data_IF_330478340314
#
_entry.id   IF_330478340314
#
_cell.length_a   1.000
_cell.length_b   1.000
_cell.length_c   1.000
_cell.angle_alpha   90.00
_cell.angle_beta   90.00
_cell.angle_gamma   90.00
#
_symmetry.space_group_name_H-M   'P 1'
#
loop_
_entity.id
_entity.type
_entity.pdbx_description
1 polymer ?
#
# COMPACT_ATOMS: atom_id res chain seq x y z
N UNK A 1 15.33 -6.07 3.53
CA UNK A 1 13.69 -6.52 3.77
C UNK A 1 13.14 -7.39 4.57
N UNK A 2 13.50 -8.85 4.40
CA UNK A 2 12.78 -9.53 5.15
C UNK A 2 12.49 -9.57 6.29
N UNK A 3 13.94 -9.73 7.23
CA UNK A 3 13.93 -9.22 8.77
C UNK A 3 12.96 -8.56 9.43
N UNK A 4 13.01 -7.08 8.71
CA UNK A 4 11.92 -6.27 9.32
C UNK A 4 10.30 -6.46 9.41
N UNK A 5 9.72 -6.87 8.35
CA UNK A 5 8.15 -7.80 8.10
C UNK A 5 8.10 -9.02 9.28
N UNK A 6 9.28 -9.73 9.40
CA UNK A 6 9.02 -10.54 10.23
C UNK A 6 8.99 -10.14 11.61
N UNK A 7 9.89 -9.70 11.96
CA UNK A 7 10.21 -8.91 13.57
C UNK A 7 8.65 -8.36 13.80
N UNK A 8 7.82 -7.51 12.75
CA UNK A 8 6.74 -6.59 12.78
C UNK A 8 5.55 -8.08 13.23
N UNK A 9 5.47 -8.83 12.61
CA UNK A 9 4.49 -10.01 12.55
C UNK A 9 4.57 -10.87 13.90
N UNK A 10 5.96 -10.94 14.34
CA UNK A 10 6.30 -11.87 15.64
C UNK A 10 5.43 -11.03 16.74
N UNK A 11 5.92 -9.17 17.02
CA UNK A 11 5.54 -8.52 17.63
C UNK A 11 3.83 -8.68 17.95
N UNK A 12 3.45 -8.41 16.54
CA UNK A 12 1.50 -8.39 16.44
C UNK A 12 1.04 -9.48 16.80
N UNK A 13 2.12 -10.76 16.72
CA UNK A 13 1.38 -11.84 17.00
C UNK A 13 1.58 -12.24 18.76
N UNK A 14 2.12 -11.64 19.34
CA UNK A 14 1.81 -11.54 20.95
C UNK A 14 0.95 -10.48 21.32
N UNK A 15 0.90 -9.67 20.62
CA UNK A 15 0.09 -8.06 21.29
C UNK A 15 -1.24 -8.29 20.50
N UNK A 16 -1.83 -9.26 19.50
CA UNK A 16 -2.89 -9.37 18.86
C UNK A 16 -4.36 -8.85 19.89
N UNK A 17 -4.39 -9.03 20.97
CA UNK A 17 -5.38 -8.97 22.04
C UNK A 17 -6.00 -7.30 22.02
N UNK A 18 -4.54 -6.29 22.16
CA UNK A 18 -4.77 -4.85 22.23
C UNK A 18 -4.80 -4.73 20.63
N UNK A 19 -4.74 -5.09 19.72
CA UNK A 19 -4.62 -4.57 18.17
C UNK A 19 -6.32 -4.08 17.13
N UNK A 20 -7.37 -5.87 17.74
CA UNK A 20 -8.39 -5.07 17.71
C UNK A 20 -8.98 -4.02 18.06
N UNK A 21 -8.49 -3.03 19.09
CA UNK A 21 -9.14 -1.56 19.14
C UNK A 21 -8.46 -1.02 18.66
N UNK A 22 -7.12 -0.40 17.76
CA UNK A 22 -6.58 0.15 17.09
C UNK A 22 -6.92 0.28 15.17
N UNK A 23 -7.75 -0.98 15.05
CA UNK A 23 -7.75 -1.09 13.89
C UNK A 23 -8.03 -0.01 12.65
N UNK A 24 -8.81 1.25 13.36
CA UNK A 24 -8.30 2.70 12.53
C UNK A 24 -6.93 3.48 12.36
N UNK A 25 -6.43 2.80 13.30
CA UNK A 25 -4.95 3.71 13.05
C UNK A 25 -4.07 2.73 12.31
N UNK A 26 -4.32 1.14 12.27
CA UNK A 26 -3.70 0.48 11.56
C UNK A 26 -4.37 0.54 10.07
N UNK A 27 -5.08 0.96 9.56
CA UNK A 27 -5.97 1.24 8.23
C UNK A 27 -5.35 2.51 8.31
N UNK A 28 -5.01 3.18 8.68
CA UNK A 28 -4.46 4.90 8.47
C UNK A 28 -2.77 4.41 8.02
N UNK A 29 -1.96 3.65 8.79
CA UNK A 29 -0.81 3.38 8.39
C UNK A 29 -0.74 2.59 7.26
N UNK A 30 -1.72 1.63 7.19
CA UNK A 30 -1.68 0.96 5.65
C UNK A 30 -1.55 1.43 4.53
N UNK A 31 -2.78 2.99 4.65
CA UNK A 31 -3.33 3.81 4.17
C UNK A 31 -2.02 4.58 3.47
N UNK A 32 -1.15 5.05 4.28
CA UNK A 32 0.02 6.13 4.41
C UNK A 32 1.49 5.03 3.34
N UNK A 33 1.23 3.86 3.96
CA UNK A 33 2.22 2.87 3.43
C UNK A 33 2.03 2.91 1.78
N UNK A 34 0.85 2.31 1.26
CA UNK A 34 0.63 2.21 -0.22
C UNK A 34 0.55 3.59 -0.38
N UNK A 35 0.26 5.35 -0.38
CA UNK A 35 1.20 6.09 -0.83
C UNK A 35 2.66 6.08 -1.13
N UNK A 36 3.39 5.40 0.17
CA UNK A 36 4.88 5.90 0.21
C UNK A 36 4.84 4.62 -0.80
N UNK A 37 4.84 3.66 -1.27
CA UNK A 37 5.28 2.42 -1.73
C UNK A 37 4.73 2.65 -3.40
N UNK A 38 3.69 3.69 -3.32
CA UNK A 38 3.56 4.16 -4.82
C UNK A 38 4.57 5.02 -5.27
N UNK A 39 4.79 5.81 -4.54
CA UNK A 39 5.58 7.18 -4.41
C UNK A 39 7.16 6.43 -5.19
N UNK A 40 7.69 5.70 -4.00
CA UNK A 40 8.97 5.19 -4.44
C UNK A 40 9.12 3.96 -5.68
N UNK A 41 7.82 3.51 -5.84
CA UNK A 41 7.48 2.24 -6.76
C UNK A 41 7.66 3.02 -8.15
N UNK A 42 7.00 4.63 -8.35
CA UNK A 42 6.93 5.32 -9.72
C UNK A 42 8.46 6.36 -9.76
N UNK A 43 8.99 6.50 -8.44
CA UNK A 43 10.42 7.60 -8.80
C UNK A 43 11.57 6.52 -9.43
N UNK A 44 11.09 5.21 -8.47
CA UNK A 44 12.31 3.91 -9.27
C UNK A 44 12.01 3.87 -10.78
N UNK A 45 10.53 3.37 -11.10
CA UNK A 45 10.49 2.78 -12.73
C UNK A 45 10.72 4.37 -13.51
N UNK A 46 10.97 5.40 -12.87
CA UNK A 46 10.95 6.86 -14.03
C UNK A 46 12.30 6.65 -14.02
N UNK A 47 13.36 6.35 -12.84
CA UNK A 47 15.13 6.67 -12.72
C UNK A 47 15.10 5.58 -13.83
N UNK A 48 14.85 4.27 -14.02
CA UNK A 48 15.21 3.29 -15.15
C UNK A 48 14.83 3.23 -16.13
N UNK A 49 14.03 5.11 -16.72
CA UNK A 49 13.89 5.42 -18.02
C UNK A 49 12.72 4.97 -18.60
N UNK A 50 11.77 4.46 -17.36
CA UNK A 50 10.35 4.38 -17.95
C UNK A 50 9.89 5.88 -18.26
N UNK A 51 8.81 5.96 -19.22
CA UNK A 51 8.11 7.08 -19.05
C UNK A 51 6.77 7.32 -18.46
N UNK A 52 6.67 8.49 -18.01
CA UNK A 52 5.81 8.69 -16.69
C UNK A 52 4.34 7.95 -16.43
N UNK A 53 3.84 7.64 -17.66
CA UNK A 53 2.65 6.31 -17.78
C UNK A 53 3.25 5.15 -17.11
N UNK A 54 3.69 4.61 -17.57
CA UNK A 54 4.40 3.56 -17.45
C UNK A 54 5.12 3.39 -15.68
N UNK A 55 5.47 4.62 -15.68
CA UNK A 55 5.99 4.79 -13.81
C UNK A 55 4.82 4.72 -13.06
N UNK A 56 4.09 5.38 -13.07
CA UNK A 56 3.23 6.04 -12.08
C UNK A 56 2.30 4.71 -11.81
N UNK A 57 1.87 3.52 -13.41
CA UNK A 57 1.30 2.10 -13.14
C UNK A 57 2.02 1.13 -12.70
N UNK A 58 3.18 1.11 -12.76
CA UNK A 58 4.51 0.11 -12.09
C UNK A 58 4.41 0.60 -10.84
N UNK A 59 4.08 1.65 -10.37
CA UNK A 59 4.15 2.51 -8.35
C UNK A 59 3.12 1.86 -8.38
N UNK A 60 2.05 2.18 -8.94
CA UNK A 60 0.38 1.61 -8.33
C UNK A 60 0.41 0.38 -8.08
N UNK A 61 0.79 -0.24 -9.19
CA UNK A 61 0.83 -1.70 -8.93
C UNK A 61 1.18 -2.35 -7.70
N UNK A 62 2.81 -1.85 -7.52
CA UNK A 62 3.55 -2.53 -6.52
C UNK A 62 2.99 -2.35 -4.87
N UNK A 63 1.81 -0.96 -4.76
CA UNK A 63 1.64 -0.38 -3.57
C UNK A 63 0.38 -1.17 -3.45
N UNK A 64 -0.29 -1.49 -4.23
CA UNK A 64 -1.76 -2.22 -4.79
C UNK A 64 -1.53 -3.41 -4.43
N UNK A 65 -0.95 -3.87 -5.19
CA UNK A 65 -0.44 -5.34 -5.10
C UNK A 65 0.09 -6.11 -3.89
N UNK A 66 1.00 -5.32 -3.13
CA UNK A 66 0.80 -5.53 -1.18
C UNK A 66 -0.61 -6.00 -0.65
N UNK A 67 -1.46 -4.84 -0.97
CA UNK A 67 -2.55 -4.87 -0.09
C UNK A 67 -3.09 -6.25 -0.78
N UNK A 68 -3.55 -6.39 -2.23
CA UNK A 68 -4.30 -7.08 -2.53
C UNK A 68 -3.59 -8.90 -1.95
N UNK A 69 -2.61 -9.17 -2.09
CA UNK A 69 -1.48 -10.39 -1.52
C UNK A 69 -1.66 -10.66 0.29
N UNK A 70 -1.95 -9.67 0.69
CA UNK A 70 -1.89 -9.51 2.01
C UNK A 70 -3.62 -10.16 2.33
N UNK A 71 -4.47 -9.49 1.28
CA UNK A 71 -5.96 -10.07 1.95
C UNK A 71 -6.37 -11.35 1.72
N UNK A 72 -5.59 -11.50 0.41
CA UNK A 72 -5.88 -12.68 -0.51
C UNK A 72 -4.96 -13.98 0.85
N UNK A 73 -3.72 -13.77 1.50
CA UNK A 73 -3.60 -14.51 2.72
C UNK A 73 -4.02 -14.79 4.10
N UNK A 74 -4.81 -13.95 3.62
CA UNK A 74 -5.99 -13.49 4.65
C UNK A 74 -6.83 -13.99 4.48
N UNK A 75 -7.39 -14.45 3.39
CA UNK A 75 -8.63 -15.57 2.89
C UNK A 75 -10.07 -14.28 2.59
N UNK A 76 -9.62 -13.18 2.81
CA UNK A 76 -10.68 -12.31 2.89
C UNK A 76 -10.72 -11.03 1.24
N UNK A 77 -11.85 -10.93 1.03
CA UNK A 77 -11.94 -10.04 -0.12
C UNK A 77 -10.59 -8.99 -0.38
N UNK A 78 -10.15 -9.08 -1.26
CA UNK A 78 -9.54 -7.62 -1.32
C UNK A 78 -9.97 -6.11 -1.19
N UNK A 79 -9.80 -5.59 -0.50
CA UNK A 79 -10.10 -4.02 0.41
C UNK A 79 -9.99 -3.20 -1.40
N UNK A 80 -9.49 -3.71 -2.27
CA UNK A 80 -10.01 -2.57 -3.70
C UNK A 80 -10.97 -3.09 -4.70
N UNK A 81 -11.53 -4.31 -3.87
CA UNK A 81 -12.72 -5.02 -4.56
C UNK A 81 -13.35 -4.57 -3.52
N UNK A 82 -13.71 -4.55 -2.28
CA UNK A 82 -14.93 -4.06 -1.17
C UNK A 82 -15.29 -2.76 -1.31
N UNK A 83 -16.51 -2.74 -2.27
CA UNK A 83 -17.57 -1.31 -2.23
C UNK A 83 -17.81 -1.02 -1.30
N UNK A 84 -17.80 -1.43 -0.07
CA UNK A 84 -18.31 -0.94 1.58
C UNK A 84 -16.84 -0.11 1.97
N UNK A 85 -15.76 -0.43 1.48
CA UNK A 85 -14.65 0.54 2.51
C UNK A 85 -13.89 1.44 0.95
N UNK A 86 -14.96 2.28 0.33
CA UNK A 86 -15.02 3.20 -0.64
C UNK A 86 -13.24 4.22 -0.59
N UNK A 87 -13.01 4.61 0.82
CA UNK A 87 -12.19 4.95 0.93
C UNK A 87 -10.05 4.28 0.62
N UNK A 88 -10.71 3.25 -0.04
CA UNK A 88 -9.02 2.37 0.31
C UNK A 88 -8.57 2.23 -1.13
N UNK A 89 -9.34 2.83 -2.09
CA UNK A 89 -8.79 3.51 -3.53
C UNK A 89 -8.24 5.02 -3.84
N UNK A 90 -8.91 5.62 -2.57
CA UNK A 90 -8.75 7.03 -3.03
C UNK A 90 -7.22 7.42 -2.46
N UNK A 91 -6.62 7.05 -1.32
CA UNK A 91 -5.05 7.33 -1.28
C UNK A 91 -4.25 6.52 -2.14
N UNK A 92 -4.45 5.06 -3.44
CA UNK A 92 -4.40 5.13 -4.14
C UNK A 92 -4.26 5.81 -5.11
N UNK A 93 -4.93 6.24 -5.83
CA UNK A 93 -5.26 7.34 -6.36
C UNK A 93 -4.77 8.56 -6.06
N UNK A 94 -4.33 9.18 -5.08
CA UNK A 94 -4.11 10.26 -4.81
C UNK A 94 -2.50 10.78 -4.92
N UNK A 95 -2.27 9.35 -4.24
CA UNK A 95 -0.60 8.81 -4.49
C UNK A 95 -0.02 8.75 -5.83
N UNK A 96 -0.86 8.33 -6.56
CA UNK A 96 -0.83 8.14 -7.84
C UNK A 96 -0.42 9.49 -8.72
N UNK A 97 -1.57 10.49 -8.50
CA UNK A 97 -1.67 11.95 -8.72
C UNK A 97 -0.93 12.71 -8.06
N UNK A 98 -0.23 13.03 -6.70
CA UNK A 98 0.72 13.77 -6.13
C UNK A 98 2.04 12.77 -7.03
N UNK A 99 2.44 12.13 -7.15
CA UNK A 99 3.51 11.61 -7.76
C UNK A 99 3.84 12.14 -9.21
N UNK A 100 2.67 12.18 -9.93
CA UNK A 100 2.70 12.74 -11.14
C UNK A 100 3.03 14.49 -11.66
N UNK A 101 1.86 14.91 -10.36
CA UNK A 101 2.36 15.80 -9.93
C UNK A 101 3.68 16.56 -9.50
N UNK A 102 4.48 16.16 -8.85
CA UNK A 102 5.57 16.25 -8.13
C UNK A 102 6.82 15.99 -9.35
N UNK A 103 6.68 15.19 -10.25
CA UNK A 103 7.67 14.48 -10.93
C UNK A 103 7.98 15.56 -12.27
N UNK A 104 6.80 16.87 -12.18
CA UNK A 104 6.82 17.31 -13.82
C UNK A 104 7.69 18.75 -13.29
#
# INVERSE_FOLDING_TARGET
YFITPLGAALLVFFLHPHVERIQSAVNVFDAAGLGLFCVIGTTKAYTYGLGLTASAALGLATAVGGGVLRDVLANEVPSLLRWDRDLYAVPAMVGAAMVVLCIR
#
